data_IF_749956726696
#
_entry.id   IF_749956726696
#
_cell.length_a   1.000
_cell.length_b   1.000
_cell.length_c   1.000
_cell.angle_alpha   90.00
_cell.angle_beta   90.00
_cell.angle_gamma   90.00
#
_symmetry.space_group_name_H-M   'P 1'
#
loop_
_entity.id
_entity.type
_entity.pdbx_description
1 polymer ?
#
# COMPACT_ATOMS: atom_id res chain seq x y z
N UNK A 1 18.64 -8.19 8.82
CA UNK A 1 17.43 -8.75 8.87
C UNK A 1 16.79 -10.21 9.52
N UNK A 2 17.44 -10.83 9.20
CA UNK A 2 17.93 -12.09 10.30
C UNK A 2 18.17 -11.94 11.52
N UNK A 3 19.08 -11.37 11.47
CA UNK A 3 19.11 -10.90 13.10
C UNK A 3 17.50 -10.37 14.36
N UNK A 4 17.35 -9.22 13.14
CA UNK A 4 16.43 -8.59 13.72
C UNK A 4 15.04 -9.49 13.49
N UNK A 5 14.72 -10.41 13.09
CA UNK A 5 13.56 -11.47 13.00
C UNK A 5 13.87 -12.22 14.25
N UNK A 6 15.00 -13.14 14.34
CA UNK A 6 15.45 -13.61 15.86
C UNK A 6 14.96 -13.44 16.75
N UNK A 7 15.52 -11.38 17.06
CA UNK A 7 15.45 -10.93 18.12
C UNK A 7 14.27 -10.13 18.46
N UNK A 8 13.04 -10.20 17.19
CA UNK A 8 11.83 -9.34 17.50
C UNK A 8 10.51 -10.08 16.93
N UNK A 9 11.12 -11.20 16.07
CA UNK A 9 9.82 -12.23 15.49
C UNK A 9 9.30 -13.06 16.49
N UNK A 10 8.98 -12.50 17.73
CA UNK A 10 8.27 -13.54 18.48
C UNK A 10 6.90 -13.80 18.78
N UNK A 11 6.71 -14.72 18.13
CA UNK A 11 5.23 -15.42 17.72
C UNK A 11 4.79 -15.30 16.42
N UNK A 12 5.76 -15.29 15.20
CA UNK A 12 5.62 -15.60 14.06
C UNK A 12 6.37 -17.19 13.42
N UNK A 13 6.42 -17.86 12.95
CA UNK A 13 7.00 -19.09 12.16
C UNK A 13 8.33 -18.29 11.68
N UNK A 14 8.94 -19.01 11.21
CA UNK A 14 10.17 -18.63 9.67
C UNK A 14 9.64 -18.59 8.77
N UNK A 15 8.55 -18.77 8.43
CA UNK A 15 7.66 -19.04 6.68
C UNK A 15 6.69 -17.69 6.78
N UNK A 16 6.64 -17.29 8.06
CA UNK A 16 5.94 -16.20 7.87
C UNK A 16 6.34 -14.65 8.77
N UNK A 17 7.90 -14.91 8.02
CA UNK A 17 8.34 -13.53 7.84
C UNK A 17 8.03 -12.75 7.19
N UNK A 18 7.56 -12.71 6.14
CA UNK A 18 7.03 -11.69 5.16
C UNK A 18 5.62 -10.62 5.53
N UNK A 19 4.81 -11.52 6.70
CA UNK A 19 3.78 -11.19 7.57
C UNK A 19 4.43 -10.20 8.85
N UNK A 20 5.17 -10.73 9.68
CA UNK A 20 6.05 -10.03 10.33
C UNK A 20 6.34 -8.54 9.90
N UNK A 21 7.32 -8.44 8.60
CA UNK A 21 7.48 -7.14 8.04
C UNK A 21 6.35 -6.36 7.63
N UNK A 22 5.37 -6.89 6.91
CA UNK A 22 4.09 -6.20 6.41
C UNK A 22 3.84 -5.46 8.56
N UNK A 23 3.19 -6.04 9.33
CA UNK A 23 2.89 -6.02 10.26
C UNK A 23 3.83 -4.67 11.02
N UNK A 24 5.28 -4.84 10.82
CA UNK A 24 6.13 -3.79 11.26
C UNK A 24 5.58 -2.62 10.50
N UNK A 25 5.90 -2.39 9.25
CA UNK A 25 5.39 -1.55 8.46
C UNK A 25 4.13 -1.18 8.61
N UNK A 26 3.08 -1.49 8.98
CA UNK A 26 1.71 -1.62 9.69
C UNK A 26 1.66 -0.10 10.84
N UNK A 27 2.10 -0.98 11.77
CA UNK A 27 2.57 -0.76 13.12
C UNK A 27 3.05 0.80 13.31
N UNK A 28 4.35 1.19 12.40
CA UNK A 28 4.76 2.49 11.72
C UNK A 28 3.33 3.05 11.11
N UNK A 29 2.93 3.05 10.02
CA UNK A 29 2.10 3.86 9.32
C UNK A 29 0.99 4.17 10.50
N UNK A 30 0.29 3.32 10.87
CA UNK A 30 -0.65 3.75 12.21
C UNK A 30 -0.35 4.65 13.55
N UNK A 31 1.08 4.49 14.76
CA UNK A 31 1.76 5.18 15.16
C UNK A 31 1.87 6.85 14.51
N UNK A 32 2.41 6.91 13.55
CA UNK A 32 2.64 8.02 12.28
C UNK A 32 0.92 8.93 12.34
N UNK A 33 0.12 8.01 11.91
CA UNK A 33 -1.16 8.57 11.95
C UNK A 33 -1.85 8.85 13.10
N UNK A 34 -1.80 8.13 14.17
CA UNK A 34 -1.93 8.46 15.50
C UNK A 34 -1.27 9.97 16.40
N UNK A 35 0.15 9.95 15.67
CA UNK A 35 0.82 11.09 16.43
C UNK A 35 1.00 12.24 15.65
N UNK A 36 0.48 12.09 14.30
CA UNK A 36 0.12 13.48 13.47
C UNK A 36 -1.41 13.81 14.00
N UNK A 37 -2.39 13.07 13.87
CA UNK A 37 -3.80 13.54 14.56
C UNK A 37 -4.07 14.71 16.05
N UNK A 38 -2.91 13.38 16.83
CA UNK A 38 -2.72 14.18 18.11
C UNK A 38 -2.42 15.38 18.27
N UNK A 39 -0.94 15.69 17.24
CA UNK A 39 -0.70 16.67 17.50
C UNK A 39 -0.74 17.87 16.25
N UNK A 40 -1.76 17.79 15.60
CA UNK A 40 -2.45 18.77 14.46
C UNK A 40 -3.17 17.85 13.96
N UNK A 41 -4.76 17.49 14.16
CA UNK A 41 -5.79 17.17 13.94
C UNK A 41 -6.12 17.88 12.44
N UNK A 42 -5.65 18.75 11.58
CA UNK A 42 -6.01 19.14 10.38
C UNK A 42 -4.70 19.02 9.25
N UNK A 43 -3.78 18.48 10.06
CA UNK A 43 -2.89 17.98 9.09
C UNK A 43 -2.94 16.74 8.03
N UNK A 44 -3.16 16.28 6.97
CA UNK A 44 -3.30 15.21 6.21
C UNK A 44 -1.92 14.59 6.01
N UNK A 45 -2.46 13.21 6.46
CA UNK A 45 -1.02 12.23 5.88
C UNK A 45 -1.53 11.43 4.88
N UNK A 46 -0.13 11.44 3.93
CA UNK A 46 -0.45 10.88 2.83
C UNK A 46 0.70 9.96 2.76
N UNK A 47 0.91 8.85 1.84
CA UNK A 47 1.73 8.19 1.33
C UNK A 47 2.12 8.13 -0.39
N UNK A 48 3.48 7.79 -0.92
CA UNK A 48 3.74 7.95 -2.07
C UNK A 48 4.65 6.35 -2.68
N UNK A 49 3.79 5.77 -1.98
CA UNK A 49 4.29 4.05 -2.50
C UNK A 49 4.86 3.89 -4.06
N UNK A 50 5.23 2.39 -4.24
CA UNK A 50 5.83 2.23 -5.54
C UNK A 50 4.42 1.97 -6.32
N UNK A 51 4.53 1.61 -7.91
CA UNK A 51 3.29 2.42 -8.64
C UNK A 51 2.27 0.98 -8.60
N UNK A 52 2.48 0.10 -8.48
CA UNK A 52 2.60 -1.66 -8.38
C UNK A 52 2.31 -1.86 -6.64
N UNK A 53 0.76 -2.15 -6.39
CA UNK A 53 0.55 -3.10 -5.26
C UNK A 53 0.62 -4.32 -5.52
N UNK A 54 0.10 -4.98 -6.03
CA UNK A 54 0.24 -6.40 -6.62
C UNK A 54 -0.06 -6.40 -7.81
N UNK A 55 0.81 -7.57 -8.45
CA UNK A 55 0.14 -8.16 -10.14
C UNK A 55 -0.84 -8.72 -9.86
N UNK A 56 -1.78 -9.23 -10.81
CA UNK A 56 -2.97 -10.04 -10.81
C UNK A 56 -2.61 -11.10 -10.86
N UNK A 57 -1.78 -11.86 -11.34
CA UNK A 57 -0.89 -12.99 -11.27
C UNK A 57 -0.76 -13.55 -9.71
N UNK A 58 -0.54 -12.32 -8.73
CA UNK A 58 0.20 -12.86 -7.63
C UNK A 58 -0.92 -12.63 -6.82
N UNK A 59 -2.42 -12.25 -6.86
CA UNK A 59 -3.43 -12.36 -5.86
C UNK A 59 -4.30 -13.68 -6.53
N UNK A 60 -4.87 -14.08 -5.29
CA UNK A 60 -5.65 -15.61 -5.48
C UNK A 60 -6.62 -15.17 -6.02
N UNK A 61 -7.43 -14.07 -5.64
CA UNK A 61 -8.70 -13.53 -6.12
C UNK A 61 -8.38 -12.74 -7.50
N UNK A 62 -7.50 -12.43 -8.02
CA UNK A 62 -7.18 -11.85 -9.29
C UNK A 62 -7.62 -10.08 -9.24
N UNK A 63 -7.85 -9.81 -8.09
CA UNK A 63 -7.82 -8.63 -7.48
C UNK A 63 -6.94 -7.42 -7.90
N UNK A 64 -5.43 -7.97 -8.05
CA UNK A 64 -4.13 -6.87 -8.07
C UNK A 64 -4.32 -6.41 -10.02
N UNK A 65 -3.55 -5.83 -10.20
CA UNK A 65 -3.50 -4.87 -11.23
C UNK A 65 -3.16 -5.59 -12.56
N UNK A 66 -3.62 -5.42 -13.83
CA UNK A 66 -2.74 -6.57 -14.45
C UNK A 66 -1.59 -5.82 -15.46
N UNK A 67 -0.66 -6.25 -14.34
CA UNK A 67 0.59 -5.67 -14.52
C UNK A 67 2.10 -6.95 -14.58
N UNK A 68 3.19 -6.66 -14.30
CA UNK A 68 4.29 -8.01 -14.03
C UNK A 68 5.64 -7.15 -13.83
N UNK A 69 5.55 -6.51 -12.31
CA UNK A 69 6.86 -5.88 -11.78
C UNK A 69 6.67 -5.69 -10.68
N UNK A 70 7.96 -4.69 -9.73
CA UNK A 70 8.07 -5.00 -8.39
C UNK A 70 6.56 -4.76 -7.59
N UNK A 71 6.43 -5.38 -6.41
CA UNK A 71 5.22 -4.89 -6.14
C UNK A 71 4.94 -4.51 -4.20
N UNK A 72 4.37 -3.66 -4.16
CA UNK A 72 4.38 -3.05 -2.80
C UNK A 72 4.36 -4.31 -1.24
N UNK A 73 2.79 -5.26 -1.64
CA UNK A 73 2.31 -5.86 -0.78
C UNK A 73 3.64 -7.15 -0.43
N UNK A 74 4.15 -7.34 -1.82
CA UNK A 74 4.85 -8.90 -1.72
C UNK A 74 6.39 -8.61 -1.79
N UNK A 75 6.71 -7.27 -2.63
CA UNK A 75 8.65 -7.09 -2.05
C UNK A 75 8.89 -6.12 -1.11
N UNK A 76 7.98 -5.50 -1.19
CA UNK A 76 8.39 -3.97 -0.09
C UNK A 76 7.48 -3.82 1.30
N UNK A 77 6.47 -4.98 1.06
CA UNK A 77 5.78 -5.50 2.42
C UNK A 77 4.93 -4.42 3.00
N UNK A 78 4.42 -3.17 2.03
CA UNK A 78 3.64 -2.10 2.05
C UNK A 78 2.48 -2.43 1.45
N UNK A 79 1.20 -2.55 2.84
CA UNK A 79 -0.19 -3.19 2.36
C UNK A 79 -1.08 -1.78 2.73
N UNK A 80 -0.85 -0.97 1.07
CA UNK A 80 -1.43 0.32 1.24
C UNK A 80 -3.18 0.37 0.98
N UNK A 81 -3.61 -0.81 0.64
CA UNK A 81 -4.92 -1.24 0.65
C UNK A 81 -5.70 -1.53 2.27
N UNK A 82 -4.94 -1.82 3.27
CA UNK A 82 -5.29 -2.19 4.63
C UNK A 82 -5.15 -0.74 5.17
N UNK A 83 -3.91 0.30 5.08
CA UNK A 83 -3.60 2.15 5.16
C UNK A 83 -5.40 2.37 4.47
N UNK A 84 -5.41 2.19 3.08
CA UNK A 84 -6.63 3.35 2.88
C UNK A 84 -8.12 2.32 3.31
N UNK A 85 -8.26 1.50 3.25
CA UNK A 85 -9.36 0.79 4.72
C UNK A 85 -9.31 1.13 5.71
N UNK A 86 -8.19 1.29 6.70
CA UNK A 86 -8.24 1.22 7.96
C UNK A 86 -7.93 2.73 8.53
N UNK A 87 -8.60 3.73 7.44
CA UNK A 87 -8.08 5.58 6.85
C UNK A 87 -6.67 5.78 7.64
N UNK A 88 -5.58 4.87 7.61
CA UNK A 88 -4.59 5.26 8.62
C UNK A 88 -3.80 6.55 7.63
N UNK A 89 -4.09 6.73 5.99
CA UNK A 89 -3.60 7.18 5.65
C UNK A 89 -5.19 8.24 5.05
N UNK A 90 -4.90 9.42 4.79
CA UNK A 90 -5.58 10.12 3.79
C UNK A 90 -5.52 10.15 2.86
N UNK A 91 -4.33 10.50 1.80
CA UNK A 91 -4.10 10.02 0.48
C UNK A 91 -3.36 9.16 0.46
N UNK A 92 -2.89 8.80 -0.88
CA UNK A 92 -2.24 8.15 -1.19
C UNK A 92 -1.46 8.32 -3.32
N UNK A 93 -1.01 8.63 -3.29
CA UNK A 93 0.03 9.12 -4.74
C UNK A 93 1.23 7.73 -5.12
N UNK A 94 0.29 7.03 -5.85
CA UNK A 94 1.36 6.03 -6.20
C UNK A 94 2.31 6.42 -7.37
N UNK A 95 3.76 6.00 -7.20
CA UNK A 95 4.60 6.60 -8.23
C UNK A 95 4.77 5.62 -9.21
N UNK A 96 3.66 5.91 -10.54
CA UNK A 96 3.30 5.48 -11.63
C UNK A 96 4.27 6.91 -13.02
N UNK A 97 5.67 6.21 -13.08
CA UNK A 97 6.68 7.01 -14.05
C UNK A 97 6.73 5.87 -15.28
N UNK A 98 5.57 5.20 -15.88
CA UNK A 98 5.61 4.64 -17.27
C UNK A 98 5.34 5.04 -17.57
N UNK A 99 4.56 4.96 -18.91
CA UNK A 99 4.26 5.24 -20.34
C UNK A 99 2.73 4.97 -20.53
N UNK A 100 1.99 5.09 -21.42
CA UNK A 100 0.92 4.99 -21.91
C UNK A 100 1.02 3.94 -22.72
N UNK A 101 0.83 2.26 -22.41
CA UNK A 101 1.23 0.80 -23.56
C UNK A 101 2.23 0.57 -22.76
N UNK A 102 3.08 1.08 -21.22
CA UNK A 102 3.78 0.23 -21.27
C UNK A 102 3.51 -1.32 -21.08
N UNK A 103 4.35 -2.39 -21.63
CA UNK A 103 4.20 -3.78 -21.07
C UNK A 103 4.23 -4.41 -20.00
N UNK A 104 4.88 -3.91 -19.01
CA UNK A 104 4.44 -4.28 -18.06
C UNK A 104 4.02 -3.87 -16.66
N UNK A 105 3.74 -2.29 -16.81
CA UNK A 105 3.37 -1.42 -15.96
C UNK A 105 2.79 -0.28 -17.09
N UNK A 106 1.42 -0.16 -17.76
CA UNK A 106 0.96 0.78 -18.35
C UNK A 106 0.26 1.53 -17.07
N UNK A 107 0.72 2.90 -17.27
CA UNK A 107 -0.13 3.82 -16.73
C UNK A 107 -1.66 4.29 -16.63
N UNK A 108 -2.24 3.88 -18.10
CA UNK A 108 -3.89 3.88 -17.80
C UNK A 108 -4.38 2.68 -16.29
N UNK A 109 -3.50 1.16 -17.03
CA UNK A 109 -3.75 0.22 -15.97
C UNK A 109 -3.65 0.39 -14.34
N UNK A 110 -3.07 1.27 -14.05
CA UNK A 110 -2.43 1.88 -12.85
C UNK A 110 -3.04 2.30 -12.31
N UNK A 111 -3.56 3.86 -13.03
CA UNK A 111 -4.34 4.88 -12.24
C UNK A 111 -5.89 4.12 -12.57
N UNK A 112 -6.26 3.69 -13.09
CA UNK A 112 -7.83 3.21 -13.12
C UNK A 112 -7.94 1.57 -12.07
N UNK A 113 -6.82 1.38 -11.67
CA UNK A 113 -6.57 -0.02 -10.65
C UNK A 113 -6.79 0.86 -9.13
N UNK A 114 -6.14 1.82 -9.02
CA UNK A 114 -5.82 2.79 -7.92
C UNK A 114 -7.15 3.69 -8.05
N UNK A 115 -7.65 4.71 -8.89
CA UNK A 115 -9.03 4.90 -8.92
C UNK A 115 -9.86 3.89 -8.09
N UNK A 116 -10.26 2.81 -8.28
CA UNK A 116 -11.14 1.86 -8.06
C UNK A 116 -10.69 1.51 -6.56
N UNK A 117 -9.38 1.29 -5.90
CA UNK A 117 -8.93 1.12 -4.70
C UNK A 117 -9.35 2.20 -3.80
N UNK A 118 -9.54 3.78 -4.31
CA UNK A 118 -10.05 4.73 -3.14
C UNK A 118 -11.24 4.73 -3.03
N UNK A 119 -12.49 4.37 -4.12
CA UNK A 119 -13.63 5.00 -4.60
C UNK A 119 -14.40 3.25 -4.13
N UNK A 120 -13.61 2.11 -3.55
CA UNK A 120 -14.12 1.08 -2.72
C UNK A 120 -14.35 1.04 -1.66
N UNK A 121 -13.70 2.17 -1.07
CA UNK A 121 -13.13 2.19 0.22
C UNK A 121 -14.01 3.45 0.85
N UNK A 122 -14.29 4.57 0.27
CA UNK A 122 -14.69 5.64 0.53
C UNK A 122 -16.39 6.05 0.56
N UNK A 123 -16.79 5.13 1.75
CA UNK A 123 -18.35 5.56 1.75
C UNK A 123 -18.97 7.06 1.76
N UNK A 124 -18.29 7.78 2.27
CA UNK A 124 -18.10 9.53 2.31
C UNK A 124 -17.25 9.85 0.77
N UNK A 125 -18.09 10.28 -0.14
CA UNK A 125 -17.73 11.26 -1.38
C UNK A 125 -16.59 11.92 -1.52
N UNK A 126 -15.32 11.49 -0.80
CA UNK A 126 -14.65 12.35 -1.20
C UNK A 126 -13.55 11.90 -1.98
N UNK A 127 -13.28 11.73 -3.57
CA UNK A 127 -11.76 11.16 -3.56
C UNK A 127 -10.99 12.12 -4.08
N UNK A 128 -9.98 11.42 -3.81
CA UNK A 128 -8.84 12.85 -4.12
C UNK A 128 -7.66 12.20 -4.65
N UNK A 129 -7.50 12.33 -6.09
CA UNK A 129 -6.56 12.03 -6.95
C UNK A 129 -6.20 13.63 -7.53
N UNK A 130 -4.49 13.42 -6.56
CA UNK A 130 -3.94 14.38 -7.36
C UNK A 130 -3.74 14.33 -9.04
N UNK A 131 -4.46 15.55 -9.27
CA UNK A 131 -4.18 15.74 -11.02
C UNK A 131 -2.53 16.40 -11.27
#
# INVERSE_FOLDING_TARGET
>A
DDNSFRTYGKGYQPEERDNWRRENVNKLIRELKHTIVKTKEWVRFGISPFGIYRNKKSTPDGSGSNTNGLQNYDNLYADVTLWVKKKWIDYNIPQIYWEIGHPAADYITLTEWTKMLMTSTCTSGRTWLAR
#
